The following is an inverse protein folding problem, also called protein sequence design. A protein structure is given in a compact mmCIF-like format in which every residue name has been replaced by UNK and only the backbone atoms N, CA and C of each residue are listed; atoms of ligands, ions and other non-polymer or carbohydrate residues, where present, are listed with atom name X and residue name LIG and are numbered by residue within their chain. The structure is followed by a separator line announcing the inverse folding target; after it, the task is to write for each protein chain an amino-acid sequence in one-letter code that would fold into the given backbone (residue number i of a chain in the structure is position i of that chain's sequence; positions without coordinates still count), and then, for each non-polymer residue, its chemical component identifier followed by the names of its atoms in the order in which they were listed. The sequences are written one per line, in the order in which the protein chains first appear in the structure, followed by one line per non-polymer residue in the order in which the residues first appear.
data_IF_650945896522
#
_entry.id   IF_650945896522
#
_cell.length_a   1.000
_cell.length_b   1.000
_cell.length_c   1.000
_cell.angle_alpha   90.00
_cell.angle_beta   90.00
_cell.angle_gamma   90.00
#
_symmetry.space_group_name_H-M   'P 1'
#
loop_
_entity.id
_entity.type
_entity.pdbx_description
1 polymer ?
#
# COMPACT_ATOMS: atom_id res chain seq x y z
N UNK A 1 11.40 -13.63 2.65
CA UNK A 1 11.28 -11.93 3.08
C UNK A 1 12.44 -12.25 3.87
N UNK A 2 13.28 -11.20 3.65
CA UNK A 2 15.02 -11.41 3.71
C UNK A 2 14.95 -10.09 5.09
N UNK A 3 15.85 -11.17 6.27
CA UNK A 3 15.59 -10.22 7.52
C UNK A 3 17.08 -9.53 7.76
N UNK A 4 18.12 -9.02 6.68
CA UNK A 4 19.22 -9.30 6.90
C UNK A 4 19.39 -8.17 5.97
N UNK A 5 20.92 -7.85 5.46
CA UNK A 5 21.27 -6.78 4.60
C UNK A 5 21.73 -7.78 3.25
N UNK A 6 20.67 -7.24 2.18
CA UNK A 6 20.92 -8.26 1.00
C UNK A 6 21.74 -7.33 -0.27
N UNK A 7 22.22 -8.36 -0.77
CA UNK A 7 22.39 -7.57 -2.52
C UNK A 7 22.26 -8.68 -3.58
N UNK A 8 22.84 -7.97 -4.69
CA UNK A 8 22.64 -9.15 -6.03
C UNK A 8 23.77 -8.63 -6.44
N UNK A 9 24.84 -9.99 -6.93
CA UNK A 9 26.12 -10.16 -7.78
C UNK A 9 25.43 -10.44 -9.12
N UNK A 10 26.18 -9.33 -10.00
CA UNK A 10 25.70 -9.56 -11.89
C UNK A 10 26.74 -8.93 -12.48
N UNK A 11 27.71 -9.66 -13.36
CA UNK A 11 28.75 -8.97 -13.84
C UNK A 11 29.66 -8.35 -13.03
N UNK A 12 30.12 -9.34 -12.20
CA UNK A 12 31.48 -8.51 -11.03
C UNK A 12 30.85 -7.53 -10.52
N UNK A 13 29.63 -6.68 -10.73
CA UNK A 13 29.37 -5.81 -9.59
C UNK A 13 28.11 -6.72 -8.47
N UNK A 14 28.33 -5.20 -7.41
CA UNK A 14 27.43 -5.73 -6.42
C UNK A 14 26.46 -4.61 -6.30
N UNK A 15 25.00 -5.01 -6.59
CA UNK A 15 23.80 -4.59 -6.31
C UNK A 15 23.23 -4.27 -4.94
N UNK A 16 22.89 -3.20 -4.48
CA UNK A 16 22.04 -3.14 -2.77
C UNK A 16 21.60 -2.19 -2.48
N UNK A 17 20.56 -1.87 -1.89
CA UNK A 17 20.42 -0.09 -1.42
C UNK A 17 20.86 0.27 -0.32
N UNK A 18 21.02 1.94 -0.47
CA UNK A 18 21.58 2.77 0.74
C UNK A 18 20.68 3.55 0.96
N UNK A 19 20.73 4.59 1.98
CA UNK A 19 19.52 5.81 2.61
C UNK A 19 19.30 6.66 1.36
N UNK A 20 20.63 7.03 0.76
CA UNK A 20 20.11 8.15 -0.42
C UNK A 20 19.38 7.51 -1.47
N UNK A 21 19.26 5.95 -1.89
CA UNK A 21 18.67 5.59 -2.96
C UNK A 21 17.29 6.23 -2.75
N UNK A 22 17.26 5.80 -0.91
CA UNK A 22 15.36 6.36 -0.69
C UNK A 22 15.02 7.33 -1.23
N UNK A 23 15.88 8.73 -1.27
CA UNK A 23 15.53 9.73 -1.80
C UNK A 23 15.47 10.31 -2.86
N UNK A 24 15.78 9.11 -4.37
CA UNK A 24 15.18 9.34 -5.18
C UNK A 24 13.99 9.28 -6.02
N UNK A 25 13.39 9.19 -7.15
CA UNK A 25 11.97 8.71 -7.47
C UNK A 25 11.61 7.77 -7.80
N UNK A 26 12.51 6.61 -7.91
CA UNK A 26 12.58 5.55 -7.73
C UNK A 26 12.55 4.47 -6.15
N UNK A 27 13.50 5.19 -5.58
CA UNK A 27 13.59 4.75 -4.11
C UNK A 27 12.37 5.18 -3.27
N UNK A 28 11.88 6.36 -3.33
CA UNK A 28 10.63 6.99 -2.86
C UNK A 28 9.42 5.77 -3.17
N UNK A 29 9.11 5.31 -4.30
CA UNK A 29 8.42 3.79 -4.73
C UNK A 29 8.50 3.38 -3.84
N UNK A 30 9.45 2.59 -3.21
CA UNK A 30 9.63 1.50 -1.86
C UNK A 30 9.51 1.98 -0.80
N UNK A 31 9.53 3.31 -0.17
CA UNK A 31 8.27 3.32 1.11
C UNK A 31 7.04 3.06 0.92
N UNK A 32 6.68 2.48 0.19
CA UNK A 32 4.86 2.27 0.47
C UNK A 32 4.45 0.87 1.26
N UNK A 33 3.87 0.20 1.84
CA UNK A 33 3.58 -0.44 2.35
C UNK A 33 3.94 -1.44 1.72
N UNK A 34 3.59 -1.89 0.40
CA UNK A 34 3.68 -3.24 -0.19
C UNK A 34 5.49 -3.55 -0.36
N UNK A 35 6.50 -2.57 -0.15
CA UNK A 35 7.70 -2.73 -0.44
C UNK A 35 8.73 -2.19 1.15
N UNK A 36 7.80 -1.51 2.05
CA UNK A 36 8.54 -0.89 3.32
C UNK A 36 9.14 -2.34 4.02
N UNK A 37 8.49 -3.56 4.35
CA UNK A 37 8.64 -4.62 4.83
C UNK A 37 9.73 -5.31 4.00
N UNK A 38 10.42 -5.39 3.24
CA UNK A 38 11.08 -6.29 2.15
C UNK A 38 12.15 -4.81 1.54
N UNK A 39 12.74 -3.81 2.71
CA UNK A 39 13.46 -2.77 2.01
C UNK A 39 14.75 -2.89 2.25
N UNK A 40 15.58 -4.65 3.13
CA UNK A 40 15.98 -5.03 3.32
C UNK A 40 16.56 -6.89 2.42
N UNK A 41 15.81 -6.38 1.86
CA UNK A 41 15.61 -7.78 0.62
C UNK A 41 15.64 -7.63 -0.84
N UNK A 42 15.63 -8.51 -1.70
CA UNK A 42 16.02 -8.57 -3.16
C UNK A 42 15.16 -8.37 -3.44
N UNK A 43 13.83 -7.83 -3.31
CA UNK A 43 12.77 -7.86 -3.91
C UNK A 43 12.64 -6.02 -3.84
N UNK A 44 13.09 -5.55 -3.17
CA UNK A 44 13.03 -3.82 -3.30
C UNK A 44 14.27 -3.66 -3.79
N UNK A 45 16.05 -4.20 -3.83
CA UNK A 45 16.78 -4.13 -4.78
C UNK A 45 15.88 -4.17 -6.27
N UNK A 46 15.52 -5.10 -6.62
CA UNK A 46 15.25 -5.52 -8.09
C UNK A 46 14.08 -4.32 -8.60
N UNK A 47 13.56 -4.29 -7.60
CA UNK A 47 12.42 -2.71 -7.91
C UNK A 47 13.05 -1.60 -7.64
N UNK A 48 14.24 -1.55 -7.51
CA UNK A 48 15.04 -0.46 -7.87
C UNK A 48 15.80 0.00 -8.83
N UNK A 49 16.02 -1.64 -9.22
CA UNK A 49 17.59 -2.00 -10.38
C UNK A 49 16.19 -2.70 -11.32
N UNK A 50 15.72 -2.12 -11.99
CA UNK A 50 14.94 -2.89 -13.06
C UNK A 50 15.45 -3.87 -13.68
N UNK A 51 16.82 -3.31 -14.68
CA UNK A 51 17.65 -4.23 -15.37
C UNK A 51 17.79 -5.56 -14.70
N UNK A 52 17.87 -6.40 -13.31
CA UNK A 52 18.40 -6.92 -12.42
C UNK A 52 17.03 -8.16 -12.75
N UNK A 53 15.78 -7.29 -12.81
CA UNK A 53 14.55 -8.19 -12.80
C UNK A 53 14.30 -9.81 -12.86
N UNK A 54 15.48 -10.57 -13.91
CA UNK A 54 15.44 -11.65 -13.66
C UNK A 54 17.07 -11.97 -13.89
N UNK A 55 18.11 -11.28 -13.54
CA UNK A 55 19.47 -11.57 -13.52
C UNK A 55 20.27 -11.08 -12.48
N UNK A 56 21.36 -11.71 -12.36
CA UNK A 56 22.59 -11.84 -11.14
C UNK A 56 21.77 -12.72 -10.12
N UNK A 57 22.62 -12.91 -9.13
CA UNK A 57 22.71 -14.12 -8.13
C UNK A 57 22.28 -13.37 -6.71
N UNK A 58 21.08 -13.47 -5.97
CA UNK A 58 20.63 -13.03 -4.94
C UNK A 58 21.28 -13.71 -3.85
N UNK A 59 21.82 -12.90 -2.82
CA UNK A 59 22.93 -12.83 -1.64
C UNK A 59 22.38 -11.91 -0.60
N UNK A 60 22.45 -13.06 0.67
CA UNK A 60 22.07 -12.08 1.55
C UNK A 60 23.20 -12.63 2.88
N UNK A 61 23.32 -11.87 3.73
CA UNK A 61 24.37 -12.26 4.73
C UNK A 61 23.77 -12.33 6.49
N UNK A 62 23.75 -13.38 7.03
CA UNK A 62 23.08 -13.52 8.15
C UNK A 62 23.83 -13.54 9.50
N UNK A 63 25.12 -13.29 8.97
CA UNK A 63 26.55 -13.48 10.25
C UNK A 63 26.54 -11.74 10.19
N UNK A 64 26.63 -11.01 11.42
CA UNK A 64 27.02 -10.22 11.78
C UNK A 64 28.68 -10.01 12.31
N UNK A 65 29.01 -11.14 12.82
CA UNK A 65 29.95 -11.18 13.52
C UNK A 65 31.21 -10.21 13.26
N UNK A 66 31.18 -10.43 11.74
CA UNK A 66 32.50 -9.81 11.32
C UNK A 66 32.23 -9.22 10.43
N UNK A 67 32.71 -7.79 9.86
CA UNK A 67 32.96 -7.27 8.50
C UNK A 67 33.63 -7.93 7.34
N UNK A 68 34.15 -8.80 7.67
CA UNK A 68 34.96 -9.88 6.45
C UNK A 68 33.83 -10.91 6.32
N UNK A 69 32.56 -11.02 6.67
CA UNK A 69 31.18 -11.73 6.05
C UNK A 69 30.45 -10.56 5.03
N UNK A 70 30.68 -9.66 4.61
CA UNK A 70 30.36 -8.69 3.83
C UNK A 70 31.25 -7.92 2.59
N UNK A 71 30.45 -8.11 1.57
CA UNK A 71 31.25 -7.44 0.40
C UNK A 71 32.07 -6.13 0.88
N UNK A 72 33.19 -5.88 0.58
CA UNK A 72 34.03 -4.69 0.64
C UNK A 72 33.02 -3.22 0.59
N UNK A 73 32.27 -2.74 -0.16
CA UNK A 73 31.55 -1.83 -0.91
C UNK A 73 30.34 -1.81 0.56
N UNK A 74 29.30 -3.19 0.82
CA UNK A 74 28.79 -2.91 1.63
C UNK A 74 29.18 -2.57 3.24
N UNK A 75 30.29 -2.71 3.48
CA UNK A 75 30.95 -2.23 5.16
C UNK A 75 31.02 -1.22 4.87
N UNK A 76 31.65 -0.15 4.12
CA UNK A 76 32.02 0.98 3.89
C UNK A 76 31.12 1.56 4.14
N UNK A 77 29.81 1.47 3.67
CA UNK A 77 28.37 1.93 3.45
C UNK A 77 27.69 1.75 5.08
N UNK A 78 28.13 0.52 5.69
CA UNK A 78 27.80 0.31 6.94
C UNK A 78 28.36 1.08 7.95
N UNK A 79 29.97 1.76 7.99
CA UNK A 79 30.74 2.50 8.50
C UNK A 79 30.37 3.60 8.37
N UNK A 80 29.94 4.06 7.45
CA UNK A 80 29.57 5.63 6.81
C UNK A 80 28.10 5.84 7.25
N UNK A 81 27.30 4.62 7.88
CA UNK A 81 25.96 5.08 8.35
C UNK A 81 24.73 4.54 7.50
N UNK A 82 25.22 4.51 6.37
CA UNK A 82 24.41 4.77 4.87
C UNK A 82 22.75 3.65 4.38
N UNK A 83 23.23 2.76 5.99
CA UNK A 83 22.13 1.62 5.66
C UNK A 83 21.48 1.64 7.16
N UNK A 84 21.50 2.42 7.50
CA UNK A 84 20.77 2.54 8.92
C UNK A 84 18.97 2.89 8.53
N UNK A 85 18.48 2.81 7.66
CA UNK A 85 17.16 2.59 6.55
C UNK A 85 16.68 1.77 6.13
N UNK A 86 17.83 1.16 5.62
CA UNK A 86 17.60 -0.23 4.85
C UNK A 86 17.31 -1.67 5.62
N UNK A 87 17.45 -1.22 6.68
CA UNK A 87 17.06 -2.74 7.47
C UNK A 87 18.72 -3.26 8.09
N UNK A 88 19.58 -2.39 8.67
CA UNK A 88 20.55 -2.50 9.33
C UNK A 88 20.22 -2.30 10.37
N UNK A 89 19.94 -3.38 11.42
CA UNK A 89 19.40 -3.31 12.63
C UNK A 89 20.73 -3.32 13.73
N UNK A 90 20.52 -1.57 13.92
CA UNK A 90 21.63 -1.08 14.87
C UNK A 90 21.97 -2.72 16.31
N UNK A 91 21.19 -2.93 16.76
CA UNK A 91 21.49 -3.87 17.86
C UNK A 91 22.38 -5.10 17.00
N UNK A 92 22.49 -5.47 15.94
CA UNK A 92 23.39 -6.20 15.51
C UNK A 92 25.19 -5.96 15.29
N UNK A 93 25.29 -4.57 15.67
CA UNK A 93 26.51 -4.07 14.85
C UNK A 93 27.16 -3.23 16.14
N UNK A 94 26.47 -3.10 16.98
CA UNK A 94 26.54 -2.83 18.69
C UNK A 94 26.91 -3.54 19.59
N UNK A 95 27.91 -2.97 20.16
CA UNK A 95 28.14 -3.64 22.04
C UNK A 95 26.84 -3.51 22.68
N UNK A 96 27.02 -4.14 23.90
CA UNK A 96 26.08 -3.85 24.92
C UNK A 96 25.91 -2.39 25.49
N UNK A 97 26.97 -1.82 25.78
CA UNK A 97 27.44 -0.80 26.50
C UNK A 97 27.08 0.24 25.29
N UNK A 98 27.35 0.24 24.22
CA UNK A 98 26.48 0.89 22.76
C UNK A 98 25.62 1.38 22.75
N UNK A 99 24.72 -0.49 22.44
CA UNK A 99 23.25 -0.44 22.69
C UNK A 99 22.59 0.42 23.80
N UNK A 100 23.04 0.38 25.07
CA UNK A 100 22.44 0.98 26.19
C UNK A 100 22.64 2.16 25.83
N UNK A 101 23.66 2.78 25.30
CA UNK A 101 23.74 4.26 25.41
C UNK A 101 22.94 4.81 24.46
N UNK A 102 22.53 4.38 23.16
CA UNK A 102 22.04 4.67 22.29
C UNK A 102 20.10 4.45 22.89
N UNK A 103 19.94 3.37 23.21
CA UNK A 103 18.29 3.16 23.99
C UNK A 103 17.95 4.08 25.07
N UNK A 104 19.26 4.98 25.87
CA UNK A 104 19.03 6.39 26.51
C UNK A 104 18.77 7.61 25.51
N UNK A 105 18.95 7.65 24.45
CA UNK A 105 19.05 9.16 23.54
C UNK A 105 17.60 8.50 22.92
N UNK A 106 17.34 7.48 22.63
CA UNK A 106 16.10 6.72 21.66
C UNK A 106 15.05 7.50 22.03
N UNK A 107 14.85 6.57 23.57
CA UNK A 107 13.58 6.65 24.32
C UNK A 107 12.96 7.83 24.43
N UNK A 108 13.98 8.97 25.17
CA UNK A 108 12.95 9.94 25.18
C UNK A 108 12.69 11.18 24.16
N UNK A 109 13.82 10.88 22.88
CA UNK A 109 13.11 10.95 21.94
C UNK A 109 11.65 10.49 21.45
N UNK A 110 11.69 9.69 21.55
CA UNK A 110 10.37 8.81 21.24
C UNK A 110 9.04 8.99 22.08
N UNK A 111 9.64 9.12 23.31
CA UNK A 111 8.42 9.68 23.79
C UNK A 111 8.02 10.93 23.81
N UNK A 112 8.80 12.35 23.29
CA UNK A 112 8.35 13.15 22.92
C UNK A 112 7.70 13.31 21.61
N UNK A 113 8.05 12.56 20.66
CA UNK A 113 7.28 11.86 19.70
C UNK A 113 5.67 11.95 19.97
N UNK A 114 5.74 10.57 20.61
CA UNK A 114 3.92 10.00 21.20
C UNK A 114 3.43 11.42 21.59
N UNK A 115 4.10 12.34 22.57
CA UNK A 115 3.43 13.56 23.13
C UNK A 115 2.95 14.44 22.34
N UNK A 116 3.48 15.03 21.01
CA UNK A 116 2.98 15.73 20.21
C UNK A 116 2.12 14.84 19.21
N UNK A 117 2.25 13.43 18.39
CA UNK A 117 1.46 12.96 17.83
C UNK A 117 0.27 12.40 18.58
N UNK A 118 -0.07 12.00 19.95
CA UNK A 118 -1.26 11.43 20.66
C UNK A 118 -1.88 12.48 20.55
N UNK A 119 -2.17 13.66 20.77
CA UNK A 119 -3.56 14.99 20.85
C UNK A 119 -3.28 15.45 19.41
N UNK A 120 -2.50 15.38 18.55
CA UNK A 120 -2.98 15.79 17.57
C UNK A 120 -3.61 14.60 16.16
N UNK A 121 -3.50 13.48 17.20
CA UNK A 121 -4.64 12.72 16.00
C UNK A 121 -5.60 12.09 16.98
N UNK A 122 -5.95 12.62 18.24
CA UNK A 122 -7.07 12.93 18.68
C UNK A 122 -8.25 14.16 18.25
N UNK A 123 -6.94 15.25 17.96
CA UNK A 123 -8.13 16.14 18.00
C UNK A 123 -8.48 16.41 15.90
N UNK A 124 -7.82 15.70 15.03
CA UNK A 124 -8.15 14.75 13.75
C UNK A 124 -9.30 13.89 14.18
N UNK A 125 -9.57 13.10 14.66
CA UNK A 125 -10.43 11.80 15.42
C UNK A 125 -12.00 13.15 15.66
N UNK A 126 -11.70 14.01 16.45
CA UNK A 126 -12.95 15.03 16.80
C UNK A 126 -13.65 15.96 15.57
N UNK A 127 -12.53 15.69 14.60
CA UNK A 127 -13.23 16.45 13.39
C UNK A 127 -13.63 15.48 12.43
N UNK A 128 -12.74 14.32 12.02
CA UNK A 128 -13.13 13.65 10.72
C UNK A 128 -14.46 12.55 11.02
N UNK A 129 -14.65 12.26 12.32
CA UNK A 129 -15.89 11.43 12.92
C UNK A 129 -17.22 11.98 12.51
N UNK A 130 -17.67 13.20 12.92
CA UNK A 130 -18.89 14.03 12.90
C UNK A 130 -19.52 14.30 11.67
N UNK A 131 -18.07 14.57 10.68
CA UNK A 131 -17.96 14.90 9.63
C UNK A 131 -18.36 13.54 8.38
N UNK A 132 -18.05 12.70 9.07
CA UNK A 132 -18.26 11.33 8.12
C UNK A 132 -19.66 10.80 8.50
N UNK A 133 -20.16 11.26 9.25
CA UNK A 133 -21.59 10.49 10.29
C UNK A 133 -22.24 11.48 9.55
N UNK A 134 -22.09 12.96 9.20
CA UNK A 134 -23.13 14.30 8.45
C UNK A 134 -23.05 13.45 6.81
N UNK A 135 -21.77 13.48 6.41
CA UNK A 135 -21.94 13.00 5.20
C UNK A 135 -22.83 11.73 5.05
N UNK A 136 -23.07 10.75 5.53
CA UNK A 136 -23.44 9.35 5.76
C UNK A 136 -24.93 9.63 5.53
N UNK A 137 -25.48 10.25 6.54
CA UNK A 137 -26.84 10.95 6.75
C UNK A 137 -27.29 11.64 5.43
N UNK A 138 -26.74 12.25 4.76
CA UNK A 138 -27.21 13.18 3.39
C UNK A 138 -27.09 12.41 2.21
N UNK A 139 -26.48 11.37 2.33
CA UNK A 139 -25.95 10.18 1.33
C UNK A 139 -27.50 9.79 1.38
N UNK A 140 -27.54 8.90 2.60
CA UNK A 140 -29.15 8.09 2.71
C UNK A 140 -30.09 8.79 2.62
N UNK A 141 -30.34 9.92 2.77
CA UNK A 141 -31.75 11.07 2.71
C UNK A 141 -31.67 11.06 1.21
N UNK A 142 -30.44 11.35 0.53
CA UNK A 142 -30.65 11.36 -1.13
C UNK A 142 -31.10 10.37 -2.04
N UNK A 143 -30.24 9.03 -1.29
CA UNK A 143 -30.60 7.63 -1.99
C UNK A 143 -32.44 7.35 -1.71
N UNK A 144 -32.65 7.75 -0.24
CA UNK A 144 -34.13 7.35 -0.21
C UNK A 144 -34.74 8.24 -0.65
N UNK A 145 -35.04 9.38 -1.10
CA UNK A 145 -35.81 10.72 -1.96
C UNK A 145 -35.36 10.00 -3.52
N UNK A 146 -33.84 8.98 -3.92
CA UNK A 146 -34.02 9.32 -5.42
C UNK A 146 -35.21 7.45 -5.88
N UNK A 147 -35.03 7.14 -4.83
CA UNK A 147 -35.27 5.56 -4.59
C UNK A 147 -37.35 5.76 -4.72
N UNK A 148 -37.97 6.78 -3.87
CA UNK A 148 -39.04 7.35 -3.49
C UNK A 148 -39.66 8.01 -5.18
N UNK A 149 -38.47 8.39 -6.35
CA UNK A 149 -38.87 8.73 -7.35
C UNK A 149 -38.71 7.42 -8.90
N UNK A 150 -37.50 6.74 -8.31
CA UNK A 150 -37.49 5.68 -9.51
C UNK A 150 -38.56 5.08 -9.01
N UNK A 151 -38.97 4.17 -8.26
CA UNK A 151 -39.52 2.92 -8.05
C UNK A 151 -41.19 3.45 -9.02
N UNK A 152 -41.85 4.11 -8.49
CA UNK A 152 -43.07 4.67 -9.29
C UNK A 152 -42.61 4.82 -10.95
N UNK A 153 -41.92 5.38 -10.75
CA UNK A 153 -41.62 5.83 -12.74
C UNK A 153 -41.02 4.50 -13.11
N UNK A 154 -40.61 3.76 -12.87
CA UNK A 154 -40.32 2.23 -13.11
C UNK A 154 -41.68 1.65 -13.36
N UNK A 155 -42.52 1.31 -12.17
CA UNK A 155 -43.66 1.09 -12.00
C UNK A 155 -44.52 1.28 -13.38
N UNK A 156 -44.85 2.69 -13.19
CA UNK A 156 -45.57 3.22 -13.94
C UNK A 156 -44.73 2.53 -15.91
N UNK A 157 -43.89 2.91 -15.91
CA UNK A 157 -42.52 2.64 -17.65
C UNK A 157 -43.63 1.23 -18.00
N UNK A 158 -43.09 0.08 -16.61
CA UNK A 158 -43.55 -1.37 -17.41
C UNK A 158 -45.17 -1.92 -17.02
N UNK A 159 -45.79 -1.13 -16.66
CA UNK A 159 -47.43 -1.33 -16.55
C UNK A 159 -47.87 -0.54 -17.93
N UNK A 160 -47.22 0.70 -18.38
CA UNK A 160 -47.30 0.97 -19.69
C UNK A 160 -46.70 -0.10 -20.91
N UNK A 161 -45.56 -0.04 -20.81
CA UNK A 161 -44.96 -1.38 -22.06
C UNK A 161 -46.18 -2.79 -21.48
N UNK A 162 -46.73 -3.50 -20.43
CA UNK A 162 -47.53 -4.89 -20.56
C UNK A 162 -48.55 -4.36 -21.35
N UNK A 163 -49.69 -2.61 -20.67
CA UNK A 163 -50.55 -2.56 -21.30
C UNK A 163 -50.32 -2.66 -23.20
N UNK A 164 -49.65 -2.02 -23.21
CA UNK A 164 -49.11 -1.47 -25.01
C UNK A 164 -49.38 -2.81 -25.54
N UNK A 165 -48.39 -3.67 -25.05
CA UNK A 165 -48.34 -4.76 -25.52
C UNK A 165 -49.34 -5.63 -25.59
N UNK A 166 -50.37 -5.91 -24.94
CA UNK A 166 -51.15 -6.33 -25.03
C UNK A 166 -52.82 -5.82 -25.69
N UNK A 167 -52.56 -4.46 -25.42
CA UNK A 167 -53.43 -3.79 -26.03
C UNK A 167 -52.99 -4.27 -28.03
N UNK A 168 -51.73 -4.08 -28.49
CA UNK A 168 -51.77 -4.40 -29.49
C UNK A 168 -51.61 -5.83 -29.55
N UNK A 169 -51.25 -6.33 -28.96
CA UNK A 169 -51.75 -8.11 -29.19
C UNK A 169 -53.29 -8.67 -29.57
N UNK A 170 -54.36 -7.49 -28.96
CA UNK A 170 -55.12 -8.33 -28.91
C UNK A 170 -56.34 -8.38 -30.53
N UNK A 171 -55.38 -7.27 -31.27
CA UNK A 171 -55.28 -6.99 -32.95
C UNK A 171 -54.71 -8.17 -33.69
N UNK A 172 -55.55 -9.55 -33.99
CA UNK A 172 -54.92 -10.13 -35.01
C UNK A 172 -54.17 -9.48 -35.89
N UNK A 173 -54.01 -8.49 -36.83
CA UNK A 173 -53.13 -8.33 -37.45
C UNK A 173 -51.89 -7.57 -37.17
N UNK A 174 -51.75 -7.56 -35.97
CA UNK A 174 -50.23 -7.39 -35.18
C UNK A 174 -49.43 -8.32 -35.10
N UNK A 175 -50.24 -9.51 -34.65
CA UNK A 175 -49.56 -10.91 -34.35
C UNK A 175 -48.97 -11.31 -35.73
N UNK A 176 -48.35 -12.70 -34.99
CA UNK A 176 -47.49 -13.75 -35.95
C UNK A 176 -47.74 -14.75 -36.56
N UNK A 177 -47.46 -15.00 -37.58
CA UNK A 177 -48.57 -15.68 -38.23
C UNK A 177 -49.31 -17.55 -37.18
N UNK A 178 -48.63 -17.57 -36.68
CA UNK A 178 -48.91 -18.47 -35.91
C UNK A 178 -50.00 -17.98 -34.74
N UNK A 179 -50.32 -17.40 -34.39
CA UNK A 179 -51.13 -16.51 -33.38
C UNK A 179 -52.21 -15.83 -34.14
N UNK A 180 -52.53 -15.42 -35.02
CA UNK A 180 -53.48 -14.72 -35.70
C UNK A 180 -54.69 -15.26 -35.41
N UNK A 181 -54.89 -16.95 -35.35
CA UNK A 181 -55.85 -17.27 -35.62
C UNK A 181 -56.77 -17.47 -34.14
N UNK A 182 -55.94 -17.41 -32.54
CA UNK A 182 -56.33 -17.19 -32.17
C UNK A 182 -56.92 -16.43 -31.18
#
# INVERSE_FOLDING_TARGET
MCQFVSWIEYNGEIFFLKNDDLNTKEGKKLLKPEFIKDLSGHGAIRAFYPELQHKGINKECTDFSSPNNFPLKIVKEIKNGNLSRIGLILPQVLNKPAWDAYEKIEQPAWAAYEKIQQPAWAAYEKIEQPAWAAYKKIEQSALAAYEKIEQPALAAYEKIQQDTVWKLFKNPRNRIKEWRQH
#
